data_IF_500598879083
#
_entry.id   IF_500598879083
#
_cell.length_a   1.000
_cell.length_b   1.000
_cell.length_c   1.000
_cell.angle_alpha   90.00
_cell.angle_beta   90.00
_cell.angle_gamma   90.00
#
_symmetry.space_group_name_H-M   'P 1'
#
loop_
_entity.id
_entity.type
_entity.pdbx_description
1 polymer ?
#
# COMPACT_ATOMS: atom_id res chain seq x y z
N UNK A 1 -6.26 21.33 -20.54
CA UNK A 1 -6.66 20.20 -19.91
C UNK A 1 -5.19 19.28 -19.44
N UNK A 2 -5.59 19.21 -17.96
CA UNK A 2 -4.48 18.12 -17.57
C UNK A 2 -4.65 16.96 -17.54
N UNK A 3 -3.74 16.13 -18.12
CA UNK A 3 -3.95 14.80 -18.52
C UNK A 3 -3.34 13.72 -17.19
N UNK A 4 -4.55 13.79 -16.41
CA UNK A 4 -4.38 13.31 -15.29
C UNK A 4 -3.83 11.25 -15.34
N UNK A 5 -2.51 10.99 -15.17
CA UNK A 5 -1.75 9.82 -15.68
C UNK A 5 -2.48 8.59 -14.52
N UNK A 6 -3.50 8.03 -14.73
CA UNK A 6 -3.98 7.00 -13.53
C UNK A 6 -2.58 5.73 -13.79
N UNK A 7 -2.27 6.11 -12.62
CA UNK A 7 -0.81 4.74 -12.92
C UNK A 7 -1.94 3.58 -12.14
N UNK A 8 -1.87 2.98 -12.60
CA UNK A 8 -1.96 1.30 -12.46
C UNK A 8 -1.00 0.77 -11.78
N UNK A 9 -1.60 0.09 -10.44
CA UNK A 9 -0.27 -1.35 -9.81
C UNK A 9 0.30 -1.97 -11.00
N UNK A 10 1.29 -2.22 -11.06
CA UNK A 10 1.88 -3.57 -11.81
C UNK A 10 1.68 -5.09 -10.87
N UNK A 11 0.59 -5.67 -11.50
CA UNK A 11 -0.02 -6.71 -10.69
C UNK A 11 0.52 -8.16 -10.86
N UNK A 12 1.70 -8.72 -10.19
CA UNK A 12 2.46 -9.75 -10.56
C UNK A 12 1.98 -11.32 -9.86
N UNK A 13 1.43 -11.84 -10.19
CA UNK A 13 0.81 -13.07 -9.79
C UNK A 13 -0.45 -12.80 -9.46
N UNK A 14 -1.51 -13.53 -9.89
CA UNK A 14 -3.06 -13.51 -10.23
C UNK A 14 -3.21 -15.13 -9.37
N UNK A 15 -3.18 -15.53 -7.93
CA UNK A 15 -3.50 -16.96 -7.64
C UNK A 15 -5.81 -16.89 -7.45
N UNK A 16 -6.16 -17.33 -7.70
CA UNK A 16 -7.83 -17.65 -8.19
C UNK A 16 -8.23 -17.30 -6.30
N UNK A 17 -9.76 -16.85 -6.31
CA UNK A 17 -9.87 -16.70 -4.94
C UNK A 17 -11.07 -17.56 -4.74
N UNK A 18 -10.93 -18.25 -3.76
CA UNK A 18 -11.57 -19.25 -3.60
C UNK A 18 -12.37 -18.83 -1.58
N UNK A 19 -13.55 -18.64 -1.43
CA UNK A 19 -14.03 -18.37 -0.11
C UNK A 19 -13.40 -19.07 0.93
N UNK A 20 -12.81 -18.63 2.17
CA UNK A 20 -12.96 -19.07 3.47
C UNK A 20 -12.73 -17.72 4.78
N UNK A 21 -13.13 -17.69 5.52
CA UNK A 21 -13.62 -16.77 6.57
C UNK A 21 -12.06 -16.81 7.34
N UNK A 22 -10.89 -15.76 7.39
CA UNK A 22 -9.80 -15.10 8.33
C UNK A 22 -9.46 -14.38 8.18
N UNK A 23 -9.42 -13.09 9.15
CA UNK A 23 -8.72 -11.70 9.17
C UNK A 23 -7.29 -11.80 8.30
N UNK A 24 -7.41 -10.83 7.44
CA UNK A 24 -5.86 -10.91 6.89
C UNK A 24 -5.02 -10.41 7.16
N UNK A 25 -3.80 -10.25 6.78
CA UNK A 25 -2.52 -9.95 6.96
C UNK A 25 -1.74 -8.81 5.87
N UNK A 26 -1.69 -7.99 6.81
CA UNK A 26 -0.54 -7.17 5.70
C UNK A 26 0.74 -7.31 6.77
N UNK A 27 1.59 -7.48 5.75
CA UNK A 27 3.01 -7.81 5.77
C UNK A 27 3.96 -6.48 4.94
N UNK A 28 4.72 -5.83 5.54
CA UNK A 28 5.58 -4.50 4.89
C UNK A 28 6.86 -5.26 4.53
N UNK A 29 7.14 -5.45 3.18
CA UNK A 29 7.97 -6.14 2.98
C UNK A 29 9.10 -5.41 2.48
N UNK A 30 9.17 -4.36 2.00
CA UNK A 30 10.39 -3.12 1.55
C UNK A 30 9.84 -1.52 1.43
N UNK A 31 10.66 -0.79 1.96
CA UNK A 31 10.55 0.51 1.49
C UNK A 31 12.04 0.88 0.75
N UNK A 32 11.63 1.41 -0.67
CA UNK A 32 12.81 1.61 -1.06
C UNK A 32 12.89 2.86 -1.73
N UNK A 33 13.44 4.15 -1.65
CA UNK A 33 13.97 5.50 -2.66
C UNK A 33 14.05 4.69 -3.88
N UNK A 34 12.99 5.56 -4.92
CA UNK A 34 13.39 5.03 -6.49
C UNK A 34 14.52 5.72 -6.74
N UNK A 35 15.02 6.80 -6.08
CA UNK A 35 16.27 7.55 -6.54
C UNK A 35 16.72 8.19 -5.36
N UNK A 36 18.53 8.04 -5.31
CA UNK A 36 18.92 8.04 -3.82
C UNK A 36 18.39 8.81 -3.02
N UNK A 37 18.46 8.40 -1.78
CA UNK A 37 17.88 9.11 -0.59
C UNK A 37 17.80 10.66 -0.55
N UNK A 38 16.78 11.28 -1.46
CA UNK A 38 16.18 12.79 -1.14
C UNK A 38 14.54 12.67 -1.24
N UNK A 39 14.28 14.19 -1.11
CA UNK A 39 12.66 13.97 -1.19
C UNK A 39 12.35 13.73 -2.25
N UNK A 40 11.25 13.19 -2.63
CA UNK A 40 11.08 12.37 -3.34
C UNK A 40 9.99 10.86 -3.81
N UNK A 41 9.98 10.35 -4.98
CA UNK A 41 9.16 9.14 -5.04
C UNK A 41 9.77 7.87 -4.15
N UNK A 42 9.27 6.90 -3.45
CA UNK A 42 9.47 6.09 -2.93
C UNK A 42 8.53 5.18 -3.30
N UNK A 43 9.18 3.75 -3.60
CA UNK A 43 8.01 2.21 -3.87
C UNK A 43 7.92 1.38 -1.87
N UNK A 44 6.89 1.06 -1.89
CA UNK A 44 6.66 0.73 -0.74
C UNK A 44 5.99 -0.96 -1.22
N UNK A 45 6.76 -1.77 -1.23
CA UNK A 45 5.94 -3.18 -1.20
C UNK A 45 5.72 -3.59 0.55
N UNK A 46 4.51 -4.17 -0.47
CA UNK A 46 3.41 -4.90 1.00
C UNK A 46 3.37 -6.33 0.19
N UNK A 47 3.24 -6.91 1.07
CA UNK A 47 2.36 -8.49 0.75
C UNK A 47 1.17 -8.09 1.73
N UNK A 48 -0.18 -8.52 0.79
CA UNK A 48 -1.51 -8.17 1.32
C UNK A 48 -1.70 -10.23 1.51
N UNK A 49 -1.95 -10.70 2.39
CA UNK A 49 -2.18 -11.91 2.93
C UNK A 49 -4.11 -12.02 3.09
N UNK A 50 -4.85 -11.59 2.08
CA UNK A 50 -6.10 -11.82 2.89
C UNK A 50 -6.79 -13.14 2.15
N UNK A 51 -7.45 -13.69 2.75
CA UNK A 51 -8.06 -14.85 2.58
C UNK A 51 -9.69 -14.21 1.60
N UNK A 52 -9.16 -14.68 -0.02
CA UNK A 52 -10.12 -14.65 -0.90
C UNK A 52 -11.68 -13.96 -0.54
N UNK A 53 -11.38 -12.27 -0.02
CA UNK A 53 -12.03 -11.49 -0.29
C UNK A 53 -11.32 -10.32 -1.06
N UNK A 54 -11.73 -9.79 -1.69
CA UNK A 54 -11.15 -8.03 -2.36
C UNK A 54 -11.42 -7.23 -1.28
N UNK A 55 -10.28 -6.77 -1.02
CA UNK A 55 -10.36 -5.28 -0.24
C UNK A 55 -10.04 -4.08 -0.96
N UNK A 56 -10.18 -3.40 -0.15
CA UNK A 56 -9.85 -1.40 -0.58
C UNK A 56 -7.98 -1.39 0.12
N UNK A 57 -7.01 -1.03 -0.51
CA UNK A 57 -5.43 -0.61 0.15
C UNK A 57 -5.74 0.87 0.66
N UNK A 58 -5.49 1.51 2.11
CA UNK A 58 -5.24 2.26 1.79
C UNK A 58 -3.77 2.83 2.20
N UNK A 59 -3.36 4.01 1.77
CA UNK A 59 -1.90 4.27 2.29
C UNK A 59 -2.04 6.10 3.08
N UNK A 60 -1.53 6.04 4.30
CA UNK A 60 -1.37 7.33 4.60
C UNK A 60 0.09 7.91 4.86
N UNK A 61 0.41 8.91 4.77
CA UNK A 61 1.46 9.63 5.20
C UNK A 61 1.40 10.70 5.92
N UNK A 62 2.11 10.40 7.38
CA UNK A 62 1.87 11.81 8.44
C UNK A 62 0.55 12.05 8.43
N UNK A 63 -0.81 10.92 8.72
CA UNK A 63 -2.09 10.76 8.87
C UNK A 63 -2.72 11.28 7.57
N UNK A 64 -2.40 11.89 6.53
CA UNK A 64 -3.19 12.27 5.26
C UNK A 64 -3.38 10.97 4.40
N UNK A 65 -4.50 10.69 4.00
CA UNK A 65 -5.01 9.67 3.02
C UNK A 65 -3.94 9.91 1.51
N UNK A 66 -3.09 9.80 1.33
CA UNK A 66 -2.47 9.46 -0.23
C UNK A 66 -2.74 9.12 -1.29
N UNK A 67 -3.16 7.67 -1.06
CA UNK A 67 -3.56 6.87 -2.10
C UNK A 67 -4.41 5.83 -1.49
N UNK A 68 -5.58 4.90 -2.44
CA UNK A 68 -6.15 4.11 -2.37
C UNK A 68 -5.73 3.44 -3.62
N UNK A 69 -6.36 1.65 -3.23
CA UNK A 69 -6.27 0.83 -4.18
C UNK A 69 -7.82 0.38 -4.06
N UNK A 70 -8.47 -0.05 -4.94
CA UNK A 70 -10.16 -0.61 -4.73
C UNK A 70 -9.05 -1.67 -5.20
N UNK A 71 -9.96 -3.15 -4.67
CA UNK A 71 -10.48 -4.19 -5.26
C UNK A 71 -9.53 -5.38 -5.88
N UNK A 72 -8.15 -4.95 -4.25
CA UNK A 72 -7.37 -5.76 -4.53
C UNK A 72 -7.34 -7.39 -3.89
N UNK A 73 -6.80 -7.80 -4.52
CA UNK A 73 -6.81 -9.72 -4.01
C UNK A 73 -5.57 -9.98 -3.01
N UNK A 74 -5.75 -11.17 -2.46
CA UNK A 74 -4.06 -11.91 -1.62
C UNK A 74 -2.95 -11.59 -2.85
N UNK A 75 -1.66 -11.29 -2.26
CA UNK A 75 -0.58 -11.02 -3.34
C UNK A 75 0.52 -9.45 -2.85
N UNK A 76 1.52 -9.96 -3.96
CA UNK A 76 2.73 -8.73 -3.56
C UNK A 76 1.90 -7.44 -4.21
N UNK A 77 2.26 -6.32 -3.63
CA UNK A 77 1.62 -4.96 -4.44
C UNK A 77 2.85 -4.35 -4.35
N UNK A 78 3.16 -3.20 -5.19
CA UNK A 78 4.52 -2.24 -5.34
C UNK A 78 3.82 -0.93 -5.68
N UNK A 79 3.30 0.16 -4.27
CA UNK A 79 3.12 1.36 -4.84
C UNK A 79 4.34 2.17 -4.59
N UNK A 80 3.77 3.49 -5.07
CA UNK A 80 4.70 4.94 -5.67
C UNK A 80 4.18 5.91 -4.23
N UNK A 81 4.78 6.39 -3.22
CA UNK A 81 4.03 7.19 -2.98
C UNK A 81 5.25 8.52 -2.78
N UNK A 82 5.05 9.73 -2.21
CA UNK A 82 6.16 10.56 -1.95
C UNK A 82 6.07 11.33 -0.78
N UNK A 83 7.22 11.28 -0.27
CA UNK A 83 7.83 11.90 0.46
C UNK A 83 8.87 13.13 0.49
N UNK A 84 8.40 13.71 1.88
CA UNK A 84 9.05 14.84 1.73
C UNK A 84 10.37 14.53 2.96
N UNK A 85 11.24 15.39 3.14
CA UNK A 85 12.33 15.76 3.71
C UNK A 85 11.99 15.82 5.16
N UNK A 86 13.26 15.02 5.72
CA UNK A 86 12.60 14.72 7.36
C UNK A 86 12.07 13.09 7.65
N UNK A 87 11.13 13.36 8.77
CA UNK A 87 10.56 11.89 9.44
C UNK A 87 9.20 11.72 8.41
N UNK A 88 8.95 10.82 7.90
CA UNK A 88 7.49 10.75 7.74
C UNK A 88 7.25 9.28 8.18
N UNK A 89 5.70 9.41 8.61
CA UNK A 89 4.81 8.29 8.97
C UNK A 89 3.87 7.87 8.39
N UNK A 90 4.39 6.43 7.65
CA UNK A 90 3.57 5.66 6.59
C UNK A 90 2.43 5.05 7.14
N UNK A 91 1.08 5.15 7.23
CA UNK A 91 0.64 3.65 7.83
C UNK A 91 -0.48 2.90 6.51
N UNK A 92 -0.03 2.15 6.32
CA UNK A 92 -1.26 0.94 5.82
C UNK A 92 -2.58 0.02 6.62
N UNK A 93 -3.55 0.43 5.70
CA UNK A 93 -4.51 -0.71 6.52
C UNK A 93 -5.25 -1.02 4.91
N UNK A 94 -6.07 -2.11 5.40
CA UNK A 94 -6.84 -2.57 4.18
C UNK A 94 -8.78 -2.71 5.13
N UNK A 95 -9.93 -2.36 3.76
CA UNK A 95 -11.22 -2.25 4.34
C UNK A 95 -11.10 -3.93 3.91
N UNK A 96 -12.60 -4.53 4.06
CA UNK A 96 -13.06 -5.81 3.70
C UNK A 96 -14.44 -5.49 3.93
N UNK A 97 -15.38 -5.67 2.61
CA UNK A 97 -17.09 -5.64 2.66
C UNK A 97 -17.02 -4.60 4.63
N UNK A 98 -16.64 -3.17 4.23
CA UNK A 98 -16.76 -2.42 5.41
C UNK A 98 -15.69 -2.40 6.51
N UNK A 99 -15.23 -3.25 7.27
CA UNK A 99 -14.59 -4.01 8.12
C UNK A 99 -12.78 -3.14 7.74
N UNK A 100 -12.44 -2.52 8.37
CA UNK A 100 -11.39 -2.20 9.01
C UNK A 100 -10.03 -2.72 9.05
N UNK A 101 -8.72 -3.36 9.19
CA UNK A 101 -7.93 -3.80 9.53
C UNK A 101 -7.41 -3.22 10.40
N UNK A 102 -6.04 -3.35 11.25
CA UNK A 102 -5.45 -2.95 12.21
C UNK A 102 -4.31 -2.20 11.00
N UNK A 103 -3.83 -1.28 11.44
CA UNK A 103 -3.08 0.09 10.56
C UNK A 103 -1.31 -0.72 11.07
N UNK A 104 -0.70 -1.04 10.01
CA UNK A 104 0.89 -1.14 9.66
C UNK A 104 1.60 0.51 9.54
N UNK A 105 2.24 0.63 10.98
CA UNK A 105 2.78 1.60 10.89
C UNK A 105 4.38 1.50 10.36
N UNK A 106 5.25 2.43 10.08
CA UNK A 106 6.30 2.28 9.62
C UNK A 106 7.26 3.99 9.39
N UNK A 107 8.38 3.96 10.17
CA UNK A 107 8.69 5.44 9.94
C UNK A 107 10.15 5.83 9.16
N UNK A 108 9.76 6.42 7.74
CA UNK A 108 11.20 6.85 7.40
C UNK A 108 12.05 8.13 7.44
N UNK A 109 12.96 8.22 7.78
CA UNK A 109 13.40 9.36 8.08
C UNK A 109 14.65 9.73 6.30
N UNK A 110 14.54 11.19 5.65
CA UNK A 110 15.16 11.68 4.84
C UNK A 110 15.71 12.13 4.97
N UNK A 111 17.24 12.39 4.61
CA UNK A 111 17.77 13.35 5.04
C UNK A 111 17.93 14.52 4.27
#
# INVERSE_FOLDING_TARGET
MVKVKKMFPQISDSEVCLPLINEGKINLLSILPRTKKTPGRFRISINLDIQTSIANVFITVNGEKTDLFYSVCSGKYVFNIYLKKGKNLIGIYYTISGETSSIVHTIINIK
#
